data_IF_415749242162
#
_entry.id   IF_415749242162
#
_cell.length_a   1.000
_cell.length_b   1.000
_cell.length_c   1.000
_cell.angle_alpha   90.00
_cell.angle_beta   90.00
_cell.angle_gamma   90.00
#
_symmetry.space_group_name_H-M   'P 1'
#
loop_
_entity.id
_entity.type
_entity.pdbx_description
1 polymer ?
#
# COMPACT_ATOMS: atom_id res chain seq x y z
N UNK A 1 -4.73 -10.36 -19.78
CA UNK A 1 -4.17 -10.60 -20.65
C UNK A 1 -4.14 -10.67 -21.69
N UNK A 2 -3.47 -10.45 -23.12
CA UNK A 2 -3.15 -10.66 -23.83
C UNK A 2 -2.68 -11.91 -24.87
N UNK A 3 -3.74 -12.92 -25.24
CA UNK A 3 -2.84 -14.00 -25.37
C UNK A 3 -3.08 -14.66 -27.03
N UNK A 4 -1.69 -14.49 -27.73
CA UNK A 4 -1.89 -15.11 -29.26
C UNK A 4 -1.38 -16.20 -29.35
N UNK A 5 -2.27 -17.12 -30.22
CA UNK A 5 -2.09 -18.38 -30.51
C UNK A 5 -1.48 -18.45 -32.09
N UNK A 6 -0.32 -18.60 -32.39
CA UNK A 6 -0.63 -18.69 -33.81
C UNK A 6 -0.26 -20.48 -34.07
N UNK A 7 -1.41 -20.48 -34.99
CA UNK A 7 -1.41 -21.99 -35.91
C UNK A 7 -0.58 -21.73 -36.53
N UNK A 8 0.78 -23.12 -37.11
CA UNK A 8 1.12 -22.53 -38.09
C UNK A 8 0.80 -23.37 -39.41
N UNK A 9 -0.66 -24.57 -38.89
CA UNK A 9 -0.87 -25.27 -40.19
C UNK A 9 -2.13 -24.51 -40.86
N UNK A 10 -2.98 -23.25 -40.27
CA UNK A 10 -3.91 -22.78 -40.89
C UNK A 10 -3.33 -21.49 -41.04
N UNK A 11 -2.31 -20.55 -40.95
CA UNK A 11 -1.71 -19.06 -40.88
C UNK A 11 -2.51 -18.32 -39.74
N UNK A 12 -3.37 -18.35 -39.50
CA UNK A 12 -4.53 -17.88 -38.81
C UNK A 12 -3.92 -17.57 -37.46
N UNK A 13 -3.78 -16.61 -36.36
CA UNK A 13 -3.56 -15.86 -35.51
C UNK A 13 -4.62 -15.87 -34.75
N UNK A 14 -5.53 -16.80 -33.55
CA UNK A 14 -6.20 -16.50 -32.49
C UNK A 14 -5.44 -15.39 -31.31
N UNK A 15 -6.41 -14.60 -31.27
CA UNK A 15 -6.38 -13.55 -30.30
C UNK A 15 -7.11 -13.41 -29.16
N UNK A 16 -6.79 -14.16 -28.15
CA UNK A 16 -8.10 -14.11 -26.84
C UNK A 16 -7.42 -13.38 -25.97
N UNK A 17 -8.83 -12.37 -25.31
CA UNK A 17 -8.49 -11.34 -24.41
C UNK A 17 -8.99 -11.86 -23.01
N UNK A 18 -8.15 -12.01 -22.34
CA UNK A 18 -8.53 -13.27 -21.28
C UNK A 18 -8.95 -11.68 -19.78
N UNK A 19 -9.97 -11.57 -19.70
CA UNK A 19 -9.94 -10.77 -18.54
C UNK A 19 -10.57 -11.33 -16.91
N UNK A 20 -9.26 -10.73 -15.98
CA UNK A 20 -9.36 -11.68 -14.34
C UNK A 20 -9.37 -10.35 -13.43
N UNK A 21 -10.27 -9.92 -12.95
CA UNK A 21 -10.14 -9.42 -11.80
C UNK A 21 -8.63 -9.31 -10.93
N UNK A 22 -8.24 -8.29 -10.49
CA UNK A 22 -6.85 -8.30 -9.97
C UNK A 22 -6.89 -8.48 -8.71
N UNK A 23 -6.58 -9.60 -8.35
CA UNK A 23 -6.23 -10.13 -6.49
C UNK A 23 -4.72 -10.67 -6.14
N UNK A 24 -4.32 -11.04 -5.01
CA UNK A 24 -3.11 -11.54 -4.51
C UNK A 24 -3.51 -12.14 -4.04
N UNK A 25 -3.40 -13.59 -4.26
CA UNK A 25 -3.26 -15.32 -3.04
C UNK A 25 -1.81 -15.59 -3.36
N UNK A 26 -1.30 -15.38 -1.88
CA UNK A 26 0.13 -15.80 -1.85
C UNK A 26 0.28 -16.89 -1.61
N UNK A 27 -1.02 -17.65 -0.88
CA UNK A 27 -1.01 -19.60 -1.15
C UNK A 27 -1.38 -20.50 -2.56
N UNK A 28 -2.20 -19.60 -3.80
CA UNK A 28 -2.47 -20.11 -4.50
C UNK A 28 -1.08 -19.53 -5.38
N UNK A 29 -0.26 -18.59 -5.48
CA UNK A 29 0.46 -18.40 -6.16
C UNK A 29 1.79 -19.59 -5.65
N UNK A 30 2.05 -20.00 -4.82
CA UNK A 30 3.04 -20.39 -4.22
C UNK A 30 2.85 -22.11 -4.92
N UNK A 31 1.42 -22.53 -5.11
CA UNK A 31 0.79 -23.97 -5.56
C UNK A 31 1.27 -23.71 -6.87
N UNK A 32 0.49 -22.89 -7.83
CA UNK A 32 0.70 -22.73 -9.25
C UNK A 32 1.85 -22.50 -9.64
N UNK A 33 3.44 -21.85 -9.04
CA UNK A 33 4.56 -22.15 -9.32
C UNK A 33 5.04 -23.38 -8.97
N UNK A 34 4.51 -24.11 -8.04
CA UNK A 34 5.37 -25.25 -7.81
C UNK A 34 5.03 -26.46 -9.10
N UNK A 35 3.41 -26.39 -9.48
CA UNK A 35 3.04 -26.79 -10.28
C UNK A 35 3.85 -26.50 -11.81
N UNK A 36 4.24 -25.28 -11.96
CA UNK A 36 4.90 -24.81 -13.19
C UNK A 36 6.49 -25.74 -13.20
N UNK A 37 7.23 -25.70 -11.73
CA UNK A 37 8.15 -26.21 -11.84
C UNK A 37 8.06 -27.80 -12.08
N UNK A 38 7.37 -28.51 -11.28
CA UNK A 38 7.93 -29.64 -11.20
C UNK A 38 7.58 -30.24 -13.11
N UNK A 39 6.54 -29.59 -13.92
CA UNK A 39 5.95 -29.02 -15.48
C UNK A 39 7.85 -29.44 -15.93
N UNK A 40 8.46 -28.14 -15.67
CA UNK A 40 9.48 -27.91 -15.90
C UNK A 40 10.69 -28.79 -15.81
N UNK A 41 10.95 -29.54 -14.63
CA UNK A 41 11.67 -30.20 -14.23
C UNK A 41 11.54 -31.83 -14.32
N UNK A 42 10.42 -32.05 -15.48
CA UNK A 42 9.61 -33.32 -15.86
C UNK A 42 9.27 -34.53 -14.62
N UNK A 43 8.50 -33.96 -13.77
CA UNK A 43 8.29 -34.58 -12.05
C UNK A 43 7.02 -34.90 -12.66
N UNK A 44 6.15 -34.33 -13.24
CA UNK A 44 4.74 -34.14 -13.30
C UNK A 44 4.63 -33.71 -14.91
N UNK A 45 3.37 -34.83 -15.37
CA UNK A 45 3.00 -34.63 -16.92
C UNK A 45 1.72 -33.41 -17.00
N UNK A 46 2.06 -32.90 -18.39
CA UNK A 46 0.72 -31.77 -19.04
C UNK A 46 -0.76 -31.82 -18.44
N UNK A 47 -0.92 -33.41 -18.15
CA UNK A 47 -2.55 -33.66 -17.76
C UNK A 47 -2.40 -33.88 -16.37
N UNK A 48 -2.05 -33.92 -16.13
CA UNK A 48 -1.62 -34.29 -14.38
C UNK A 48 -1.37 -32.27 -13.58
N UNK A 49 -0.88 -31.70 -14.52
CA UNK A 49 -0.69 -30.56 -14.02
C UNK A 49 -1.66 -29.91 -14.69
N UNK A 50 -2.46 -29.82 -15.65
CA UNK A 50 -4.16 -30.02 -16.07
C UNK A 50 -5.21 -29.65 -14.74
N UNK A 51 -5.14 -30.62 -14.46
CA UNK A 51 -6.14 -31.18 -13.54
C UNK A 51 -5.81 -30.52 -11.99
N UNK A 52 -4.41 -30.57 -11.61
CA UNK A 52 -4.01 -30.01 -10.59
C UNK A 52 -4.11 -28.32 -10.43
N UNK A 53 -3.88 -27.83 -11.42
CA UNK A 53 -4.50 -26.38 -11.79
C UNK A 53 -6.00 -26.11 -11.50
N UNK A 54 -6.34 -27.09 -12.19
CA UNK A 54 -8.14 -26.92 -12.09
C UNK A 54 -8.48 -26.92 -11.01
N UNK A 55 -7.94 -28.02 -9.93
CA UNK A 55 -7.96 -28.14 -8.43
C UNK A 55 -7.85 -26.86 -7.52
N UNK A 56 -6.80 -26.20 -8.26
CA UNK A 56 -6.30 -24.66 -7.34
C UNK A 56 -7.36 -23.71 -7.93
N UNK A 57 -7.81 -23.79 -9.35
CA UNK A 57 -8.57 -22.76 -9.43
C UNK A 57 -9.60 -22.69 -8.48
N UNK A 58 -10.50 -24.36 -8.64
CA UNK A 58 -11.95 -24.31 -7.62
C UNK A 58 -11.66 -24.47 -6.29
N UNK A 59 -10.18 -24.44 -5.80
CA UNK A 59 -10.17 -24.55 -4.43
C UNK A 59 -11.45 -23.22 -3.26
N UNK A 60 -11.53 -23.29 -2.09
CA UNK A 60 -12.25 -21.96 -1.61
C UNK A 60 -11.03 -21.04 -1.09
N UNK A 61 -11.16 -19.78 -0.60
CA UNK A 61 -10.19 -19.00 -0.16
C UNK A 61 -10.54 -20.08 1.14
N UNK A 62 -8.82 -19.43 1.72
CA UNK A 62 -8.80 -19.97 2.98
C UNK A 62 -9.22 -19.17 4.45
N UNK A 63 -9.20 -18.06 4.53
CA UNK A 63 -9.97 -17.14 5.67
C UNK A 63 -11.31 -16.80 5.28
N UNK A 64 -12.28 -16.83 6.22
CA UNK A 64 -13.47 -16.13 6.32
C UNK A 64 -13.51 -14.71 5.97
N UNK A 65 -14.19 -13.99 4.77
CA UNK A 65 -14.20 -12.63 5.13
C UNK A 65 -14.42 -12.00 6.06
N UNK A 66 -15.44 -12.28 6.83
CA UNK A 66 -15.41 -11.29 8.18
C UNK A 66 -14.48 -11.72 9.01
N UNK A 67 -13.20 -12.06 8.96
CA UNK A 67 -12.26 -12.68 10.02
C UNK A 67 -10.71 -11.35 8.86
N UNK A 68 -11.19 -11.48 7.86
CA UNK A 68 -10.51 -10.74 7.16
C UNK A 68 -10.54 -9.11 7.33
N UNK A 69 -11.76 -8.97 8.03
CA UNK A 69 -11.90 -7.62 7.89
C UNK A 69 -11.46 -7.01 9.07
N UNK A 70 -11.64 -8.18 10.18
CA UNK A 70 -10.95 -7.69 12.17
C UNK A 70 -9.54 -7.69 11.38
N UNK A 71 -8.89 -8.44 10.80
CA UNK A 71 -7.23 -8.43 10.32
C UNK A 71 -7.24 -7.17 9.45
N UNK A 72 -7.90 -6.72 8.85
CA UNK A 72 -8.04 -5.20 7.64
C UNK A 72 -7.48 -4.28 9.08
N UNK A 73 -8.47 -4.22 10.19
CA UNK A 73 -8.49 -3.41 11.41
C UNK A 73 -6.99 -3.57 12.38
N UNK A 74 -7.17 -4.58 12.14
CA UNK A 74 -5.54 -4.76 12.80
C UNK A 74 -4.19 -4.32 12.42
N UNK A 75 -4.29 -4.64 10.89
CA UNK A 75 -3.40 -4.23 10.07
C UNK A 75 -3.21 -2.80 10.14
N UNK A 76 -3.99 -2.13 9.77
CA UNK A 76 -4.40 -0.27 10.05
C UNK A 76 -3.59 0.17 11.42
N UNK A 77 -4.05 -0.86 12.19
CA UNK A 77 -3.25 0.15 13.73
C UNK A 77 -1.72 -0.37 13.85
N UNK A 78 -1.18 -1.48 12.76
CA UNK A 78 0.07 -1.90 13.10
C UNK A 78 0.82 -0.83 12.27
N UNK A 79 0.16 -0.50 11.15
CA UNK A 79 1.32 0.63 10.28
C UNK A 79 1.33 1.80 10.84
N UNK A 80 0.28 2.46 11.81
CA UNK A 80 0.09 3.87 12.31
C UNK A 80 1.54 4.21 12.86
N UNK A 81 1.99 3.20 14.06
CA UNK A 81 3.23 3.47 14.79
C UNK A 81 4.35 3.85 14.13
N UNK A 82 4.60 2.60 12.62
CA UNK A 82 6.23 2.50 12.51
C UNK A 82 6.20 3.19 11.32
N UNK A 83 5.08 3.96 10.54
CA UNK A 83 5.03 4.79 9.36
C UNK A 83 4.43 6.14 9.32
N UNK A 84 3.87 6.48 10.39
CA UNK A 84 2.83 7.60 10.74
C UNK A 84 3.17 8.55 12.52
N UNK A 85 4.10 7.67 12.63
CA UNK A 85 4.51 8.14 14.54
C UNK A 85 3.36 8.45 14.93
N UNK A 86 1.95 6.84 14.71
CA UNK A 86 0.74 7.17 15.15
C UNK A 86 1.26 6.49 17.11
N UNK A 87 0.89 7.26 17.94
CA UNK A 87 0.52 7.06 19.74
C UNK A 87 -0.67 6.04 19.68
N UNK A 88 0.08 5.00 20.98
CA UNK A 88 -1.01 4.15 21.43
C UNK A 88 -2.60 4.41 21.37
N UNK A 89 -2.72 5.61 21.82
CA UNK A 89 -4.19 6.61 21.97
C UNK A 89 -4.53 6.47 20.83
N UNK A 90 -4.12 6.53 19.96
CA UNK A 90 -4.71 6.71 18.41
C UNK A 90 -4.77 5.20 18.00
N UNK A 91 -4.34 4.48 18.29
CA UNK A 91 -4.19 3.02 17.51
C UNK A 91 -6.04 2.53 17.55
N UNK A 92 -6.88 2.41 18.42
CA UNK A 92 -8.11 2.15 19.12
C UNK A 92 -9.04 2.68 17.67
N UNK A 93 -9.26 4.24 17.51
CA UNK A 93 -9.90 4.65 16.56
C UNK A 93 -9.55 4.44 15.10
N UNK A 94 -7.75 4.27 14.74
CA UNK A 94 -7.34 3.22 13.85
C UNK A 94 -7.90 2.06 13.44
N UNK A 95 -8.16 1.25 13.95
CA UNK A 95 -8.47 -0.15 14.12
C UNK A 95 -9.98 0.12 13.57
N UNK A 96 -10.56 0.87 14.44
CA UNK A 96 -12.23 1.08 14.13
C UNK A 96 -11.75 1.56 12.52
N UNK A 97 -10.95 2.51 11.92
CA UNK A 97 -11.74 3.04 10.54
C UNK A 97 -11.30 2.04 9.66
N UNK A 98 -10.23 1.09 10.08
CA UNK A 98 -9.78 -0.06 9.54
C UNK A 98 -10.29 -0.88 8.89
N UNK A 99 -11.59 -1.21 9.96
CA UNK A 99 -12.69 -2.27 10.19
C UNK A 99 -13.38 -1.91 9.54
N UNK A 100 -13.81 -0.42 9.11
CA UNK A 100 -15.23 -0.13 8.38
C UNK A 100 -15.03 0.20 6.93
N UNK A 101 -13.21 0.30 6.76
CA UNK A 101 -12.33 0.11 5.64
C UNK A 101 -12.91 -1.78 5.04
N UNK A 102 -12.18 -2.42 6.13
CA UNK A 102 -12.28 -3.73 5.65
C UNK A 102 -13.34 -3.89 5.25
N UNK A 103 -14.85 -3.66 5.91
CA UNK A 103 -16.01 -3.92 5.67
C UNK A 103 -16.94 -3.70 4.41
N UNK A 104 -16.21 -2.12 4.14
CA UNK A 104 -16.48 -1.47 2.71
C UNK A 104 -16.00 -2.22 1.35
N UNK A 105 -14.48 -2.87 1.55
CA UNK A 105 -13.92 -3.80 0.89
C UNK A 105 -14.23 -5.09 0.55
N UNK A 106 -14.51 -5.96 1.57
CA UNK A 106 -14.82 -6.88 1.62
C UNK A 106 -16.22 -7.30 1.44
N UNK A 107 -17.24 -6.65 2.07
CA UNK A 107 -18.42 -7.12 2.45
C UNK A 107 -19.64 -6.27 1.30
N UNK A 108 -19.46 -4.68 0.98
CA UNK A 108 -20.02 -3.78 0.62
C UNK A 108 -19.49 -3.86 -1.32
N UNK A 109 -18.23 -3.62 -1.86
CA UNK A 109 -17.59 -3.98 -2.77
C UNK A 109 -18.17 -5.52 -3.72
N UNK A 110 -17.84 -6.19 -3.44
CA UNK A 110 -18.45 -7.54 -3.76
C UNK A 110 -20.22 -7.50 -4.45
N UNK A 111 -21.37 -6.77 -4.05
CA UNK A 111 -22.19 -6.59 -3.75
C UNK A 111 -22.86 -5.84 -4.94
N UNK A 112 -21.94 -5.00 -5.75
CA UNK A 112 -22.84 -4.38 -6.02
C UNK A 112 -21.36 -3.64 -7.32
N UNK A 113 -21.42 -3.88 -8.57
CA UNK A 113 -20.60 -3.49 -9.45
C UNK A 113 -20.97 -2.20 -9.79
N UNK A 114 -21.45 -1.20 -9.18
CA UNK A 114 -21.36 0.43 -9.37
C UNK A 114 -20.69 0.73 -8.05
N UNK A 115 -20.98 0.10 -6.81
CA UNK A 115 -20.28 0.49 -5.47
C UNK A 115 -18.97 0.16 -5.74
N UNK A 116 -18.81 -0.86 -6.80
CA UNK A 116 -17.25 -1.31 -6.38
C UNK A 116 -16.09 -0.47 -7.33
N UNK A 117 -17.28 0.59 -8.16
CA UNK A 117 -16.21 1.33 -9.07
C UNK A 117 -15.99 3.02 -8.21
N UNK A 118 -16.46 3.44 -7.53
CA UNK A 118 -16.65 4.19 -6.51
C UNK A 118 -16.22 4.03 -5.30
N UNK A 119 -16.24 2.90 -4.82
CA UNK A 119 -15.56 2.14 -3.46
C UNK A 119 -14.51 2.91 -2.93
N UNK A 120 -13.32 3.55 -4.01
CA UNK A 120 -11.73 4.09 -3.40
C UNK A 120 -12.23 5.46 -2.61
N UNK A 121 -13.23 6.42 -3.82
CA UNK A 121 -13.38 7.59 -3.71
C UNK A 121 -14.23 7.50 -1.92
N UNK A 122 -15.33 6.96 -1.61
CA UNK A 122 -16.54 7.45 -0.71
C UNK A 122 -15.24 6.35 0.68
N UNK A 123 -14.54 5.40 0.38
CA UNK A 123 -13.53 4.91 1.77
C UNK A 123 -13.25 6.00 2.14
N UNK A 124 -12.28 6.91 1.00
CA UNK A 124 -11.34 7.82 1.67
C UNK A 124 -11.94 8.96 1.98
N UNK A 125 -13.06 9.60 1.22
CA UNK A 125 -14.50 10.82 2.29
C UNK A 125 -14.34 10.04 3.54
N UNK A 126 -15.05 8.98 3.73
CA UNK A 126 -15.60 8.74 4.98
C UNK A 126 -14.63 8.41 5.94
N UNK A 127 -13.69 7.73 5.86
CA UNK A 127 -12.39 7.37 6.38
C UNK A 127 -11.84 8.49 6.92
N UNK A 128 -11.16 9.91 6.06
CA UNK A 128 -10.72 11.24 6.45
C UNK A 128 -12.01 12.12 6.94
N UNK A 129 -12.93 11.97 7.05
CA UNK A 129 -14.16 12.45 7.56
C UNK A 129 -13.96 12.47 8.69
N UNK A 130 -14.08 11.07 9.38
CA UNK A 130 -13.49 10.66 10.52
C UNK A 130 -12.38 10.66 11.45
N UNK A 131 -11.64 10.39 10.42
CA UNK A 131 -10.12 10.57 11.12
C UNK A 131 -10.35 12.19 11.72
N UNK A 132 -10.90 13.38 10.76
CA UNK A 132 -10.67 14.99 11.17
C UNK A 132 -11.88 14.84 12.14
N UNK A 133 -12.77 14.13 12.53
CA UNK A 133 -13.93 13.98 13.62
C UNK A 133 -13.24 13.80 14.87
N UNK A 134 -12.05 12.43 14.63
CA UNK A 134 -11.86 12.01 16.42
C UNK A 134 -10.50 13.14 16.26
N UNK A 135 -9.44 13.84 15.27
CA UNK A 135 -8.56 14.34 15.36
C UNK A 135 -9.09 15.99 16.23
N UNK A 136 -10.27 16.33 16.30
CA UNK A 136 -10.34 17.51 16.43
C UNK A 136 -11.24 17.88 18.09
N UNK A 137 -11.23 16.44 18.49
CA UNK A 137 -11.50 16.04 19.64
C UNK A 137 -10.15 17.13 21.04
N UNK A 138 -10.84 17.63 21.62
CA UNK A 138 -10.09 18.74 22.42
C UNK A 138 -10.01 17.85 23.70
N UNK A 139 -9.07 17.61 24.13
CA UNK A 139 -9.37 17.47 25.77
C UNK A 139 -8.81 18.53 27.03
N UNK A 140 -9.81 18.62 27.75
CA UNK A 140 -9.36 19.42 29.34
C UNK A 140 -8.67 18.76 30.03
N UNK A 141 -8.90 16.91 30.12
CA UNK A 141 -8.10 16.57 31.03
C UNK A 141 -6.76 16.07 31.36
N UNK A 142 -6.06 16.64 30.67
CA UNK A 142 -3.96 16.39 30.35
C UNK A 142 -3.85 17.80 31.17
N UNK A 143 -2.85 17.61 31.93
CA UNK A 143 -2.44 19.35 32.48
C UNK A 143 -1.29 19.68 30.97
N UNK A 144 -1.18 20.83 31.30
CA UNK A 144 -0.35 21.65 30.82
C UNK A 144 -0.45 23.38 29.88
N UNK A 145 -1.34 23.59 29.65
CA UNK A 145 -1.65 24.86 29.68
C UNK A 145 -1.40 24.71 27.78
N UNK A 146 -1.45 23.58 27.34
CA UNK A 146 -1.49 23.74 25.59
C UNK A 146 -2.72 23.12 25.48
N UNK A 147 -3.44 23.87 24.47
CA UNK A 147 -4.92 23.37 23.48
C UNK A 147 -4.08 22.16 22.41
N UNK A 148 -3.77 21.53 23.25
CA UNK A 148 -3.66 20.07 22.37
C UNK A 148 -4.80 19.13 22.14
N UNK A 149 -4.45 18.63 20.60
CA UNK A 149 -5.75 17.58 20.27
C UNK A 149 -5.42 16.38 21.01
N UNK A 150 -6.25 15.82 21.46
CA UNK A 150 -5.83 14.16 21.74
C UNK A 150 -5.77 13.35 20.80
N UNK A 151 -6.10 13.18 19.63
CA UNK A 151 -5.66 12.24 18.79
C UNK A 151 -5.04 13.00 17.43
N UNK A 152 -4.04 12.19 17.20
CA UNK A 152 -3.10 12.58 15.94
C UNK A 152 -4.07 12.44 14.29
N UNK A 153 -4.45 13.64 13.84
CA UNK A 153 -5.62 13.78 12.51
C UNK A 153 -4.59 13.08 11.95
N UNK A 154 -3.45 13.56 11.36
CA UNK A 154 -2.22 12.94 10.24
C UNK A 154 -2.11 11.13 10.26
N UNK A 155 -1.73 10.93 11.51
CA UNK A 155 -1.60 9.67 11.62
C UNK A 155 -3.04 8.70 11.78
N UNK A 156 -4.10 9.03 11.81
CA UNK A 156 -5.40 8.33 11.32
C UNK A 156 -5.73 8.16 10.72
N UNK A 157 -5.41 9.55 9.61
CA UNK A 157 -6.31 9.53 8.60
C UNK A 157 -4.87 8.65 7.52
N UNK A 158 -4.02 8.77 7.37
CA UNK A 158 -2.71 7.96 6.88
C UNK A 158 -2.86 6.65 7.05
N UNK A 159 -3.00 6.15 8.25
CA UNK A 159 -2.94 4.87 8.65
C UNK A 159 -4.35 4.32 7.97
N UNK A 160 -5.11 4.86 8.41
CA UNK A 160 -6.38 4.47 7.81
C UNK A 160 -6.74 3.80 6.09
N UNK A 161 -5.67 4.96 5.31
CA UNK A 161 -6.13 4.44 4.21
C UNK A 161 -4.76 3.50 3.32
N UNK A 162 -3.57 3.36 4.60
CA UNK A 162 -2.74 2.47 4.04
C UNK A 162 -2.50 1.44 3.32
N UNK A 163 -3.86 0.69 3.11
CA UNK A 163 -4.34 -0.53 3.03
C UNK A 163 -5.11 -0.52 1.12
N UNK A 164 -5.46 0.52 0.86
CA UNK A 164 -6.31 0.81 0.47
C UNK A 164 -5.57 1.08 -1.44
N UNK A 165 -4.30 1.28 -0.50
CA UNK A 165 -3.14 1.90 -1.53
C UNK A 165 -3.12 1.21 -2.58
N UNK A 166 -2.40 1.62 -4.25
CA UNK A 166 -2.61 -0.21 -5.21
C UNK A 166 -1.13 -0.09 -5.00
N UNK A 167 -0.38 -0.42 -3.93
CA UNK A 167 1.26 -0.14 -3.95
C UNK A 167 1.54 -1.57 -4.80
N UNK A 168 0.79 -2.87 -4.70
CA UNK A 168 1.20 -3.72 -5.50
C UNK A 168 0.93 -3.83 -7.16
N UNK A 169 -0.14 -3.09 -7.23
CA UNK A 169 -0.39 -2.84 -8.83
C UNK A 169 0.73 -2.04 -9.25
N UNK A 170 0.87 -0.85 -8.56
CA UNK A 170 2.26 0.14 -8.91
C UNK A 170 3.67 -0.68 -9.16
N UNK A 171 3.49 -1.38 -8.84
CA UNK A 171 4.95 -2.25 -8.32
C UNK A 171 5.40 -3.40 -9.89
N UNK A 172 4.30 -4.03 -9.90
CA UNK A 172 3.62 -5.18 -11.22
C UNK A 172 3.83 -3.94 -12.53
N UNK A 173 3.07 -2.71 -12.29
CA UNK A 173 3.51 -2.08 -13.61
C UNK A 173 5.02 -1.85 -13.78
N UNK A 174 5.63 -1.36 -12.95
CA UNK A 174 7.24 -0.76 -12.87
C UNK A 174 7.86 -2.06 -13.38
N UNK A 175 7.18 -3.31 -12.52
CA UNK A 175 8.31 -4.40 -13.38
C UNK A 175 7.83 -4.76 -14.63
N UNK A 176 7.27 -4.75 -15.05
CA UNK A 176 6.34 -5.11 -16.53
C UNK A 176 7.31 -4.24 -17.05
N UNK A 177 7.03 -2.60 -17.08
CA UNK A 177 7.80 -1.74 -17.95
C UNK A 177 8.98 -2.09 -18.49
N UNK A 178 9.59 -2.46 -17.01
CA UNK A 178 11.41 -2.71 -17.07
C UNK A 178 11.65 -4.23 -18.21
N UNK A 179 10.57 -5.11 -17.92
CA UNK A 179 10.76 -6.03 -18.54
C UNK A 179 10.22 -5.99 -20.24
N UNK A 180 10.46 -4.66 -20.70
CA UNK A 180 10.16 -4.77 -21.95
C UNK A 180 8.63 -4.79 -22.13
N UNK A 181 7.35 -5.38 -21.36
CA UNK A 181 6.16 -5.25 -21.56
C UNK A 181 5.57 -4.36 -21.33
N UNK A 182 5.86 -3.22 -22.20
CA UNK A 182 5.06 -1.97 -22.48
C UNK A 182 3.98 -1.85 -22.07
N UNK A 183 3.36 -2.48 -23.05
CA UNK A 183 1.44 -2.14 -22.89
C UNK A 183 0.84 -2.41 -21.62
N UNK A 184 1.38 -4.02 -20.63
CA UNK A 184 0.46 -4.53 -19.70
C UNK A 184 1.14 -3.18 -18.75
N UNK A 185 2.50 -3.05 -18.53
CA UNK A 185 2.86 -2.32 -17.62
C UNK A 185 2.42 -0.81 -17.51
N UNK A 186 2.08 -0.05 -18.79
CA UNK A 186 1.88 1.14 -19.03
C UNK A 186 0.25 1.34 -18.58
N UNK A 187 -0.81 0.63 -18.85
CA UNK A 187 -1.75 0.37 -18.92
C UNK A 187 -2.30 0.78 -17.30
N UNK A 188 -1.52 -0.65 -16.35
CA UNK A 188 -1.62 -0.65 -15.10
C UNK A 188 -0.89 0.65 -14.59
N UNK A 189 0.24 0.76 -15.02
CA UNK A 189 0.69 2.27 -14.13
C UNK A 189 -0.37 3.29 -14.52
N UNK A 190 -1.20 3.78 -15.53
CA UNK A 190 -2.27 4.62 -15.38
C UNK A 190 -3.58 4.67 -14.63
N UNK A 191 -3.58 3.72 -14.57
CA UNK A 191 -4.76 2.88 -13.58
C UNK A 191 -4.38 3.55 -12.27
N UNK A 192 -2.82 2.97 -11.55
CA UNK A 192 -2.67 3.36 -10.06
C UNK A 192 -2.55 5.03 -10.24
N UNK A 193 -2.15 5.49 -11.25
CA UNK A 193 -1.84 7.06 -10.98
C UNK A 193 -3.64 7.83 -10.94
N UNK A 194 -4.24 7.36 -11.68
CA UNK A 194 -5.85 7.70 -11.55
C UNK A 194 -6.84 7.51 -10.10
N UNK A 195 -6.32 6.04 -10.13
CA UNK A 195 -6.67 5.85 -8.36
C UNK A 195 -6.23 6.52 -6.97
N UNK A 196 -4.85 6.88 -7.46
CA UNK A 196 -4.18 7.66 -6.47
C UNK A 196 -4.82 9.01 -6.08
N UNK A 197 -5.08 9.57 -7.48
CA UNK A 197 -5.36 10.94 -7.67
C UNK A 197 -7.46 10.94 -7.14
N UNK A 198 -7.85 9.77 -7.20
CA UNK A 198 -9.01 9.71 -6.61
C UNK A 198 -9.30 9.60 -5.42
N UNK A 199 -8.25 8.46 -4.95
CA UNK A 199 -7.88 8.55 -3.33
C UNK A 199 -7.33 10.11 -2.78
N UNK A 200 -6.95 10.97 -2.93
CA UNK A 200 -6.35 11.74 -2.37
C UNK A 200 -7.13 13.11 -2.64
N UNK A 201 -8.47 13.15 -3.37
CA UNK A 201 -9.39 14.05 -3.86
C UNK A 201 -10.47 13.59 -3.11
N UNK A 202 -10.91 12.14 -2.59
CA UNK A 202 -11.59 12.08 -1.42
C UNK A 202 -10.75 12.34 -0.11
N UNK A 203 -9.95 12.06 0.16
CA UNK A 203 -9.15 12.40 1.52
C UNK A 203 -9.53 13.86 1.36
N UNK A 204 -9.23 14.97 0.34
CA UNK A 204 -9.23 16.22 0.57
C UNK A 204 -11.05 16.81 0.18
N UNK A 205 -11.71 16.38 0.29
CA UNK A 205 -13.22 16.31 0.33
C UNK A 205 -13.96 15.95 1.65
N UNK A 206 -13.18 14.66 2.01
CA UNK A 206 -13.55 14.38 3.44
C UNK A 206 -13.14 15.17 5.19
N UNK A 207 -12.15 15.63 4.50
CA UNK A 207 -11.17 16.54 5.32
C UNK A 207 -12.21 18.01 5.35
N UNK A 208 -12.61 18.32 4.42
CA UNK A 208 -13.23 19.93 4.07
C UNK A 208 -14.76 19.73 4.89
N UNK A 209 -15.12 18.45 3.85
CA UNK A 209 -16.80 18.40 4.50
C UNK A 209 -16.82 18.74 6.61
N UNK A 210 -15.91 18.28 6.70
CA UNK A 210 -15.92 18.21 8.67
C UNK A 210 -15.28 19.46 8.37
N UNK A 211 -14.35 20.36 8.15
CA UNK A 211 -14.23 21.47 8.57
C UNK A 211 -14.82 22.19 8.31
N UNK A 212 -15.84 22.06 7.51
CA UNK A 212 -17.19 23.50 7.30
C UNK A 212 -17.67 22.81 8.30
N UNK A 213 -18.36 21.79 9.03
CA UNK A 213 -19.35 21.57 9.50
C UNK A 213 -18.26 22.32 11.15
N UNK A 214 -17.45 22.18 11.67
CA UNK A 214 -16.68 22.28 13.23
C UNK A 214 -15.88 23.15 12.55
N UNK A 215 -16.07 24.39 12.85
CA UNK A 215 -15.41 25.83 13.33
C UNK A 215 -13.61 25.49 14.15
N UNK A 216 -13.66 24.53 14.55
CA UNK A 216 -12.43 24.22 15.91
C UNK A 216 -11.33 23.27 15.15
N UNK A 217 -11.88 22.81 14.05
CA UNK A 217 -11.52 21.59 13.16
C UNK A 217 -9.55 21.40 13.50
N UNK A 218 -9.08 20.73 14.31
CA UNK A 218 -7.36 21.01 13.75
C UNK A 218 -6.97 20.97 12.57
N UNK A 219 -6.42 21.64 12.05
CA UNK A 219 -5.58 22.14 11.26
C UNK A 219 -3.98 21.61 11.15
N UNK A 220 -3.38 21.08 12.33
CA UNK A 220 -2.31 20.55 12.60
C UNK A 220 -1.81 19.70 12.39
N UNK A 221 -0.51 19.16 11.63
CA UNK A 221 -0.55 17.78 10.85
C UNK A 221 0.95 17.56 11.10
N UNK A 222 1.61 18.04 12.26
CA UNK A 222 2.16 17.29 13.21
C UNK A 222 1.76 16.74 14.49
N UNK A 223 2.20 15.11 14.79
CA UNK A 223 1.72 14.70 16.21
C UNK A 223 2.59 15.38 17.38
N UNK A 224 1.93 15.77 18.45
CA UNK A 224 2.85 16.07 19.87
C UNK A 224 3.31 14.97 19.99
N UNK A 225 4.73 15.04 20.54
CA UNK A 225 5.83 14.31 20.82
C UNK A 225 5.23 13.46 21.97
N UNK A 226 4.52 14.46 22.79
CA UNK A 226 4.13 13.93 24.57
C UNK A 226 3.19 12.50 24.38
N UNK A 227 3.44 11.47 24.66
CA UNK A 227 2.63 10.44 24.78
C UNK A 227 3.04 9.60 23.95
N UNK A 228 4.18 9.67 23.18
CA UNK A 228 4.66 8.66 22.30
C UNK A 228 5.28 7.58 22.99
N UNK A 229 5.80 6.12 22.18
CA UNK A 229 6.32 5.37 23.06
C UNK A 229 7.70 5.45 23.81
N UNK A 230 8.36 5.53 25.14
CA UNK A 230 9.29 5.61 25.02
C UNK A 230 10.79 5.04 24.49
N UNK A 231 10.33 4.44 23.76
CA UNK A 231 12.04 3.91 23.02
C UNK A 231 11.33 3.76 21.57
N UNK A 232 12.20 4.68 20.93
CA UNK A 232 11.80 5.18 19.23
C UNK A 232 12.30 3.38 18.27
N UNK A 233 13.00 2.55 18.63
CA UNK A 233 12.67 1.26 18.12
C UNK A 233 11.85 0.32 18.83
N UNK A 234 11.44 0.33 20.01
CA UNK A 234 10.37 -0.29 20.54
C UNK A 234 8.87 -0.49 19.81
N UNK A 235 8.75 0.92 19.09
CA UNK A 235 7.51 1.66 18.65
C UNK A 235 7.20 0.95 16.73
N UNK A 236 8.40 0.52 16.65
CA UNK A 236 9.04 0.17 15.16
C UNK A 236 9.13 -1.15 14.66
N UNK A 237 10.09 -1.75 15.13
CA UNK A 237 10.66 -3.06 14.67
C UNK A 237 9.18 -4.44 15.09
N UNK A 238 8.42 -4.32 16.22
CA UNK A 238 7.78 -5.64 16.33
C UNK A 238 6.37 -4.82 15.59
N UNK A 239 6.42 -3.99 15.53
CA UNK A 239 4.79 -3.44 14.43
C UNK A 239 4.86 -3.98 13.45
N UNK A 240 6.68 -3.79 12.72
CA UNK A 240 6.54 -3.90 11.39
C UNK A 240 6.33 -5.81 11.07
N UNK A 241 6.99 -6.19 11.94
CA UNK A 241 6.75 -7.81 12.25
C UNK A 241 5.03 -7.94 12.01
N UNK A 242 4.26 -7.36 13.25
CA UNK A 242 3.14 -7.82 13.48
C UNK A 242 2.04 -7.18 12.06
N UNK A 243 2.51 -5.86 11.62
CA UNK A 243 1.95 -5.22 10.25
C UNK A 243 1.93 -7.08 9.01
N UNK A 244 3.24 -7.22 8.90
CA UNK A 244 4.05 -8.53 8.19
C UNK A 244 3.23 -9.84 8.30
N UNK A 245 2.68 -9.97 9.83
CA UNK A 245 2.04 -11.23 10.13
C UNK A 245 0.43 -10.61 9.42
N UNK A 246 0.07 -9.69 9.54
CA UNK A 246 -1.30 -9.12 9.35
C UNK A 246 -1.70 -9.19 7.41
N UNK A 247 -0.82 -8.69 7.23
CA UNK A 247 -0.58 -8.82 5.74
C UNK A 247 -0.56 -9.94 4.96
N UNK A 248 0.11 -10.96 5.86
CA UNK A 248 -0.11 -12.09 5.38
C UNK A 248 -1.51 -13.06 5.44
N UNK A 249 -1.95 -13.15 6.53
CA UNK A 249 -3.16 -13.06 6.76
C UNK A 249 -3.84 -12.63 5.70
N UNK A 250 -4.10 -11.51 5.48
CA UNK A 250 -4.80 -10.62 4.66
C UNK A 250 -4.98 -11.48 2.82
N UNK A 251 -3.27 -11.54 2.96
CA UNK A 251 -3.11 -12.56 1.13
C UNK A 251 -3.22 -13.56 1.29
N UNK A 252 -3.91 -14.34 2.69
CA UNK A 252 -4.28 -15.94 1.81
C UNK A 252 -3.04 -16.73 2.51
N UNK A 253 -1.56 -16.21 2.51
CA UNK A 253 -0.16 -16.86 3.09
C UNK A 253 -0.78 -18.63 3.78
N UNK A 254 0.80 -18.97 3.55
CA UNK A 254 1.01 -20.16 4.37
C UNK A 254 1.30 -19.79 5.25
N UNK A 255 1.49 -20.11 6.91
CA UNK A 255 1.95 -20.26 8.08
C UNK A 255 3.47 -20.78 8.18
N UNK A 256 3.26 -21.96 7.31
CA UNK A 256 5.35 -22.32 7.27
C UNK A 256 6.42 -21.10 6.62
N UNK A 257 5.69 -20.30 5.65
CA UNK A 257 6.69 -18.63 5.47
C UNK A 257 6.14 -18.25 5.72
N UNK A 258 5.52 -17.79 7.34
CA UNK A 258 5.57 -16.52 7.70
C UNK A 258 7.36 -15.86 8.27
N UNK A 259 7.92 -16.89 8.59
CA UNK A 259 9.17 -16.67 9.71
C UNK A 259 10.25 -15.98 8.71
N UNK A 260 10.48 -16.16 7.16
CA UNK A 260 11.03 -15.47 6.24
C UNK A 260 10.79 -14.40 5.65
N UNK A 261 9.24 -14.28 5.49
CA UNK A 261 9.01 -13.05 5.31
C UNK A 261 8.41 -12.16 6.21
N UNK A 262 8.79 -12.41 7.65
CA UNK A 262 8.79 -11.59 8.48
C UNK A 262 10.37 -10.95 8.71
N UNK A 263 11.34 -12.03 8.41
CA UNK A 263 12.43 -11.25 8.88
C UNK A 263 13.01 -10.63 7.30
N UNK A 264 12.48 -11.02 6.60
CA UNK A 264 12.91 -9.87 5.12
C UNK A 264 12.05 -8.68 5.15
N UNK A 265 11.09 -8.33 5.79
CA UNK A 265 9.96 -7.49 6.10
C UNK A 265 10.90 -6.55 6.90
N UNK A 266 11.33 -6.93 8.06
CA UNK A 266 11.57 -6.39 9.44
C UNK A 266 13.71 -5.64 8.38
N UNK A 267 14.12 -6.53 7.87
CA UNK A 267 15.05 -6.15 7.26
C UNK A 267 15.53 -4.83 5.73
N UNK A 268 14.18 -5.00 5.21
CA UNK A 268 14.27 -4.28 4.39
C UNK A 268 13.65 -2.51 5.00
N UNK A 269 12.79 -2.73 6.23
CA UNK A 269 12.02 -1.28 6.99
C UNK A 269 13.60 -0.86 7.84
N UNK A 270 14.42 -2.01 8.05
CA UNK A 270 15.39 -1.44 9.20
C UNK A 270 16.55 -0.26 8.00
N UNK A 271 16.46 -0.79 7.14
CA UNK A 271 17.55 -0.21 5.86
C UNK A 271 17.21 0.95 5.79
N UNK A 272 15.78 0.93 4.95
CA UNK A 272 15.25 2.38 4.98
C UNK A 272 14.88 3.42 5.91
N UNK A 273 14.47 3.19 7.27
CA UNK A 273 14.86 3.52 8.60
C UNK A 273 16.05 4.51 8.75
N UNK A 274 17.16 3.44 8.56
CA UNK A 274 18.81 4.50 8.58
C UNK A 274 18.96 5.33 7.50
N UNK A 275 18.35 4.95 6.92
CA UNK A 275 18.88 5.63 5.37
C UNK A 275 18.35 6.91 5.46
N UNK A 276 16.88 6.89 5.79
CA UNK A 276 15.91 8.20 5.83
C UNK A 276 16.68 9.30 6.92
N UNK A 277 16.55 8.58 8.00
CA UNK A 277 17.57 9.40 9.14
C UNK A 277 18.80 9.80 8.90
N UNK A 278 19.73 9.22 7.73
CA UNK A 278 20.91 10.11 7.36
C UNK A 278 20.57 11.07 5.97
N UNK A 279 19.47 10.43 5.49
CA UNK A 279 19.66 11.16 4.29
C UNK A 279 18.59 12.89 3.96
N UNK A 280 17.54 12.97 5.05
CA UNK A 280 16.79 13.94 5.54
C UNK A 280 15.46 13.81 4.28
N UNK A 281 15.50 14.30 3.73
CA UNK A 281 13.63 14.68 2.82
C UNK A 281 13.72 13.72 1.47
N UNK A 282 14.99 13.60 1.72
CA UNK A 282 15.06 12.20 0.23
C UNK A 282 14.57 10.90 0.41
N UNK A 283 13.32 10.75 0.71
CA UNK A 283 12.88 9.53 0.91
C UNK A 283 13.28 8.66 -0.36
N UNK A 284 13.09 9.09 -1.45
CA UNK A 284 13.32 8.32 -2.70
C UNK A 284 14.40 7.53 -3.02
N UNK A 285 15.46 7.57 -2.14
CA UNK A 285 16.55 6.96 -2.14
C UNK A 285 16.81 5.47 -0.95
N UNK A 286 15.72 6.00 0.28
CA UNK A 286 15.39 5.14 1.09
C UNK A 286 14.57 4.35 0.69
N UNK A 287 13.57 4.22 0.14
CA UNK A 287 12.57 3.36 -0.77
C UNK A 287 13.81 2.56 -1.09
N UNK A 288 14.15 3.06 -2.07
CA UNK A 288 15.55 2.50 -3.25
C UNK A 288 16.53 1.48 -2.50
N UNK A 289 17.06 1.21 -1.57
CA UNK A 289 18.13 1.02 -0.61
C UNK A 289 17.39 -0.08 0.30
N UNK A 290 16.19 0.51 0.50
CA UNK A 290 15.20 -0.90 1.88
C UNK A 290 14.18 -1.73 0.59
N UNK A 291 13.94 -1.38 -1.14
CA UNK A 291 13.87 -2.27 -1.88
C UNK A 291 15.14 -3.37 -2.16
N UNK A 292 16.32 -3.13 -2.46
CA UNK A 292 17.72 -3.14 -2.56
C UNK A 292 17.80 -4.60 -1.52
N UNK A 293 17.61 -4.39 -0.37
CA UNK A 293 17.56 -5.01 0.75
C UNK A 293 17.00 -6.24 0.46
N UNK A 294 15.54 -6.17 0.40
CA UNK A 294 14.61 -7.06 0.18
C UNK A 294 14.93 -7.71 -0.89
N UNK A 295 15.36 -7.16 -2.00
CA UNK A 295 15.54 -8.10 -3.48
C UNK A 295 16.51 -9.22 -3.10
N UNK A 296 18.09 -8.79 -2.33
CA UNK A 296 19.07 -9.74 -2.17
C UNK A 296 18.62 -10.64 -1.42
N UNK A 297 17.89 -10.18 -0.43
CA UNK A 297 17.45 -11.42 0.71
C UNK A 297 16.62 -12.03 0.30
N UNK A 298 15.46 -11.72 -0.55
CA UNK A 298 14.14 -12.79 -1.53
C UNK A 298 15.29 -13.49 -2.86
N UNK A 299 16.16 -13.04 -3.41
CA UNK A 299 16.77 -13.98 -4.40
C UNK A 299 17.76 -15.08 -3.81
N UNK A 300 18.33 -14.47 -2.65
CA UNK A 300 19.02 -15.51 -1.99
C UNK A 300 18.42 -16.61 -1.13
N UNK A 301 17.34 -15.91 -0.51
CA UNK A 301 16.31 -17.09 0.01
C UNK A 301 15.74 -18.04 -0.99
N UNK A 302 15.44 -17.79 -2.28
CA UNK A 302 15.17 -18.40 -3.42
C UNK A 302 16.39 -18.95 -3.47
N UNK A 303 17.41 -19.25 -3.78
CA UNK A 303 18.59 -19.53 -4.10
C UNK A 303 19.27 -20.72 -3.44
N UNK A 304 18.85 -21.05 -1.64
CA UNK A 304 19.66 -21.36 -0.88
C UNK A 304 18.67 -22.23 -0.61
N UNK A 305 17.35 -22.17 -0.34
CA UNK A 305 16.29 -22.97 -0.18
C UNK A 305 14.83 -23.03 -0.59
N UNK A 306 14.99 -23.56 -2.15
CA UNK A 306 14.26 -23.88 -3.39
C UNK A 306 13.25 -23.36 -3.37
N UNK A 307 12.72 -22.28 -2.43
CA UNK A 307 11.63 -21.43 -2.10
C UNK A 307 11.45 -20.15 -3.38
N UNK A 308 9.72 -19.58 -3.09
CA UNK A 308 9.60 -18.82 -4.37
C UNK A 308 9.82 -17.93 -3.63
N UNK A 309 10.11 -16.77 -4.26
CA UNK A 309 11.35 -15.43 -4.09
C UNK A 309 9.83 -14.78 -4.40
N UNK A 310 9.05 -14.58 -5.12
CA UNK A 310 7.81 -13.72 -5.36
C UNK A 310 6.89 -13.41 -3.83
N UNK A 311 6.50 -14.78 -3.70
CA UNK A 311 5.71 -14.75 -2.30
C UNK A 311 6.41 -14.15 -0.88
N UNK A 312 7.87 -14.14 -0.92
CA UNK A 312 8.20 -14.05 0.25
C UNK A 312 9.05 -12.31 -0.08
N UNK A 313 8.75 -11.74 -0.90
CA UNK A 313 9.15 -9.97 -0.94
C UNK A 313 7.87 -9.47 -1.18
N UNK A 314 6.47 -9.97 -1.22
CA UNK A 314 5.32 -9.19 -1.39
C UNK A 314 5.35 -8.04 -0.29
N UNK A 315 5.18 -8.86 1.41
CA UNK A 315 4.64 -8.62 2.20
C UNK A 315 5.77 -7.17 2.52
N UNK A 316 7.23 -6.86 2.57
CA UNK A 316 8.05 -6.27 2.80
C UNK A 316 7.87 -4.87 1.61
N UNK A 317 7.39 -5.17 0.05
CA UNK A 317 6.65 -3.89 -0.64
C UNK A 317 5.69 -3.57 0.23
N UNK A 318 4.91 -3.95 0.79
CA UNK A 318 3.43 -3.45 1.36
C UNK A 318 4.08 -2.75 2.91
N UNK A 319 5.45 -2.96 3.11
CA UNK A 319 5.73 -2.12 4.41
C UNK A 319 6.68 -0.72 3.92
N UNK A 320 7.23 -0.78 2.54
CA UNK A 320 7.70 -0.09 1.96
C UNK A 320 7.03 1.22 1.36
N UNK A 321 5.87 0.77 0.99
CA UNK A 321 4.90 1.85 0.24
C UNK A 321 4.31 2.71 1.25
N UNK A 322 3.82 2.49 2.10
CA UNK A 322 3.11 3.20 3.59
C UNK A 322 4.51 4.14 3.53
N UNK A 323 5.40 3.82 4.38
CA UNK A 323 6.22 4.43 4.44
C UNK A 323 7.08 5.22 3.61
N UNK A 324 7.35 4.97 2.22
CA UNK A 324 7.47 5.71 1.27
C UNK A 324 7.01 6.81 1.48
N UNK A 325 5.24 7.13 1.67
CA UNK A 325 4.34 8.41 1.48
C UNK A 325 4.07 9.00 2.52
N UNK A 326 4.63 8.20 3.83
CA UNK A 326 4.80 9.53 5.02
C UNK A 326 5.84 9.87 5.15
N UNK A 327 6.86 9.63 4.42
CA UNK A 327 8.08 10.59 3.85
C UNK A 327 8.15 11.51 3.27
N UNK A 328 6.88 11.61 2.19
CA UNK A 328 6.69 12.78 0.97
C UNK A 328 5.51 13.24 1.48
N UNK A 329 5.01 13.36 2.87
CA UNK A 329 4.13 14.40 3.38
C UNK A 329 3.03 14.22 2.69
N UNK A 330 2.32 13.80 1.74
CA UNK A 330 1.07 14.06 0.51
C UNK A 330 -0.33 14.50 1.09
N UNK A 331 -0.37 14.05 2.19
CA UNK A 331 -1.42 14.35 2.73
C UNK A 331 -1.64 15.97 3.82
N UNK A 332 -0.70 16.79 3.70
CA UNK A 332 -0.34 17.93 4.26
C UNK A 332 -1.07 18.62 3.37
N UNK A 333 -0.88 18.36 2.37
CA UNK A 333 -1.08 19.24 0.66
C UNK A 333 -3.16 19.72 0.89
N UNK A 334 -3.78 18.11 1.20
CA UNK A 334 -5.35 17.87 1.15
C UNK A 334 -5.68 18.75 2.29
N UNK A 335 -5.01 18.81 3.40
CA UNK A 335 -5.61 19.39 4.65
C UNK A 335 -5.45 21.02 4.29
N UNK A 336 -4.27 21.74 4.13
CA UNK A 336 -3.88 22.72 3.48
C UNK A 336 -5.11 23.76 2.64
N UNK A 337 -5.34 23.04 1.78
CA UNK A 337 -6.12 22.80 0.62
C UNK A 337 -7.59 22.99 1.32
N UNK A 338 -8.12 22.09 1.74
CA UNK A 338 -9.23 22.34 2.92
C UNK A 338 -9.25 23.66 3.24
N UNK A 339 -8.47 23.89 4.08
CA UNK A 339 -8.44 25.04 4.83
C UNK A 339 -8.28 26.42 4.32
N UNK A 340 -7.90 26.48 2.93
CA UNK A 340 -7.89 27.32 2.30
C UNK A 340 -9.09 27.51 1.58
N UNK A 341 -10.13 26.51 1.22
CA UNK A 341 -11.40 26.52 0.92
C UNK A 341 -12.20 26.85 2.25
N UNK A 342 -12.24 26.38 3.16
CA UNK A 342 -13.17 26.74 4.38
C UNK A 342 -12.66 28.41 4.86
N UNK A 343 -11.43 29.39 4.52
CA UNK A 343 -11.09 30.26 4.73
C UNK A 343 -11.87 31.46 4.03
N UNK A 344 -11.57 31.00 2.46
CA UNK A 344 -12.77 31.40 1.37
C UNK A 344 -14.10 32.03 1.75
N UNK A 345 -14.50 30.48 2.08
CA UNK A 345 -15.71 30.49 2.34
C UNK A 345 -16.60 31.29 3.56
N UNK A 346 -15.79 31.12 5.19
CA UNK A 346 -15.84 32.03 6.06
C UNK A 346 -15.74 33.46 5.49
N UNK A 347 -14.47 33.83 4.50
CA UNK A 347 -14.65 35.43 4.15
C UNK A 347 -15.81 35.43 3.31
N UNK A 348 -16.18 35.29 2.53
CA UNK A 348 -17.43 35.46 1.62
C UNK A 348 -18.23 35.77 2.80
N UNK A 349 -18.48 34.66 3.96
CA UNK A 349 -19.86 35.14 4.62
C UNK A 349 -19.60 36.32 5.53
N UNK A 350 -18.44 37.38 5.66
CA UNK A 350 -18.21 38.38 6.69
C UNK A 350 -17.94 39.21 6.02
N UNK A 351 -18.00 39.46 4.25
CA UNK A 351 -17.73 40.73 3.59
C UNK A 351 -16.28 41.42 3.93
N UNK A 352 -15.14 40.96 4.31
CA UNK A 352 -13.76 41.59 4.48
C UNK A 352 -13.07 41.19 3.26
N UNK A 353 -12.97 41.30 2.32
CA UNK A 353 -12.10 41.57 1.03
C UNK A 353 -10.39 42.33 1.55
N UNK A 354 -10.06 40.92 1.89
CA UNK A 354 -8.39 41.32 1.25
C UNK A 354 -7.78 39.87 0.87
N UNK A 355 -7.55 40.11 -0.38
CA UNK A 355 -6.98 39.69 -1.40
C UNK A 355 -5.25 39.42 -0.68
N UNK A 356 -5.59 37.83 -0.21
CA UNK A 356 -3.95 37.49 -0.37
C UNK A 356 -3.72 36.30 -1.14
N UNK A 357 -3.33 36.66 -2.00
CA UNK A 357 -2.52 36.15 -3.12
C UNK A 357 -1.44 35.60 -2.74
N UNK A 358 -1.22 34.13 -2.71
CA UNK A 358 -0.65 33.36 -2.30
C UNK A 358 -0.68 32.15 -3.92
N UNK A 359 -0.23 31.41 -4.71
CA UNK A 359 0.19 31.14 -5.45
C UNK A 359 0.56 30.17 -5.51
N UNK A 360 -0.11 28.72 -4.99
CA UNK A 360 0.00 27.22 -4.59
C UNK A 360 -1.59 26.38 -5.29
N UNK A 361 -2.41 27.13 -5.42
CA UNK A 361 -3.40 25.95 -5.47
C UNK A 361 -3.90 24.82 -6.67
N UNK A 362 -2.66 24.92 -7.35
CA UNK A 362 -2.89 24.34 -8.35
C UNK A 362 -2.12 22.64 -8.24
N UNK A 363 -1.20 23.10 -7.34
CA UNK A 363 -0.35 21.98 -7.30
C UNK A 363 -0.56 20.91 -5.65
N UNK A 364 -1.91 20.87 -5.70
CA UNK A 364 -2.15 19.71 -3.96
C UNK A 364 -3.00 18.86 -4.29
N UNK A 365 -3.99 18.51 -5.69
CA UNK A 365 -4.67 16.97 -5.71
C UNK A 365 -3.29 16.38 -6.71
N UNK A 366 -2.46 16.79 -7.27
CA UNK A 366 -1.63 16.23 -7.69
C UNK A 366 -0.35 15.40 -7.21
N UNK A 367 -0.23 15.67 -6.12
CA UNK A 367 1.01 15.33 -5.12
C UNK A 367 1.17 13.51 -5.07
N UNK A 368 -0.53 13.12 -4.74
CA UNK A 368 -0.50 11.79 -3.88
C UNK A 368 -0.45 11.25 -4.76
N UNK A 369 -0.60 11.08 -6.31
CA UNK A 369 -0.20 10.51 -7.58
C UNK A 369 1.05 10.31 -7.65
N UNK A 370 1.85 11.76 -7.95
CA UNK A 370 3.44 11.40 -8.04
C UNK A 370 4.11 10.79 -7.34
N UNK A 371 3.50 10.90 -5.75
CA UNK A 371 4.44 10.65 -4.72
C UNK A 371 4.41 9.05 -4.58
N UNK A 372 3.67 8.21 -5.08
CA UNK A 372 3.09 7.19 -5.46
C UNK A 372 3.94 6.30 -6.22
N UNK A 373 4.43 6.97 -7.50
CA UNK A 373 4.91 6.80 -8.62
C UNK A 373 6.43 7.01 -8.52
N UNK A 374 6.92 7.91 -7.91
CA UNK A 374 7.96 8.01 -6.93
C UNK A 374 8.54 6.89 -6.04
N UNK A 375 7.81 6.61 -5.34
CA UNK A 375 8.20 5.37 -4.12
C UNK A 375 8.09 4.18 -5.06
N UNK A 376 7.46 4.03 -5.88
CA UNK A 376 7.58 2.73 -7.00
C UNK A 376 8.69 2.60 -7.51
N UNK A 377 8.92 3.26 -8.47
CA UNK A 377 10.20 3.85 -9.45
C UNK A 377 11.52 3.72 -8.47
N UNK A 378 11.60 3.99 -6.89
CA UNK A 378 12.70 4.02 -5.95
C UNK A 378 12.43 2.55 -5.34
N UNK A 379 11.21 1.76 -5.39
CA UNK A 379 11.32 0.36 -4.94
C UNK A 379 11.47 -0.59 -6.27
N UNK A 380 11.15 -0.35 -7.55
CA UNK A 380 11.54 -1.05 -8.59
C UNK A 380 13.14 -1.03 -9.09
N UNK A 381 14.07 -0.35 -9.04
CA UNK A 381 15.34 0.11 -9.57
C UNK A 381 16.08 -0.32 -8.44
N UNK A 382 15.55 -0.76 -6.80
CA UNK A 382 16.01 -1.63 -5.86
C UNK A 382 15.67 -2.72 -6.22
N UNK A 383 14.58 -3.42 -6.34
CA UNK A 383 14.70 -4.74 -7.14
C UNK A 383 15.28 -5.51 -7.90
N UNK A 384 15.74 -4.47 -8.78
CA UNK A 384 16.35 -4.88 -10.13
C UNK A 384 17.83 -4.70 -10.08
N UNK A 385 18.16 -3.47 -8.88
CA UNK A 385 19.78 -3.72 -8.76
C UNK A 385 20.37 -4.99 -8.19
N UNK A 386 19.07 -5.45 -7.10
CA UNK A 386 19.17 -6.56 -5.99
C UNK A 386 19.00 -8.02 -7.27
N UNK A 387 18.53 -7.87 -8.05
CA UNK A 387 18.75 -8.93 -9.25
C UNK A 387 19.79 -9.57 -9.87
N UNK A 388 20.66 -8.26 -10.76
CA UNK A 388 21.85 -8.09 -11.15
C UNK A 388 23.10 -8.55 -10.46
N UNK A 389 22.76 -8.01 -9.09
CA UNK A 389 23.73 -8.48 -7.85
C UNK A 389 23.51 -10.00 -7.68
N UNK A 390 22.61 -10.42 -7.34
CA UNK A 390 22.33 -11.84 -7.03
C UNK A 390 22.77 -13.14 -8.60
N UNK A 391 22.22 -12.45 -9.78
CA UNK A 391 22.24 -13.17 -10.82
C UNK A 391 22.99 -12.85 -11.70
N UNK A 392 24.25 -11.82 -11.45
CA UNK A 392 25.13 -11.75 -12.46
C UNK A 392 25.49 -11.89 -14.02
N UNK A 393 25.05 -13.43 -14.53
CA UNK A 393 25.35 -13.97 -15.25
C UNK A 393 23.66 -14.45 -16.40
N UNK A 394 22.87 -13.93 -15.48
CA UNK A 394 21.58 -14.38 -15.66
C UNK A 394 21.07 -16.12 -15.35
N UNK A 395 20.41 -16.53 -15.57
CA UNK A 395 19.42 -17.88 -14.75
C UNK A 395 19.22 -18.38 -16.44
N UNK A 396 20.18 -19.77 -16.83
CA UNK A 396 20.32 -20.35 -18.15
C UNK A 396 18.66 -21.36 -18.77
N UNK A 397 17.99 -21.37 -17.35
CA UNK A 397 16.81 -22.53 -18.12
C UNK A 397 15.46 -21.63 -17.22
N UNK A 398 15.84 -20.55 -17.00
CA UNK A 398 14.34 -19.59 -16.13
C UNK A 398 14.25 -18.57 -16.53
N UNK A 399 13.10 -17.67 -17.21
CA UNK A 399 13.22 -16.41 -17.22
C UNK A 399 13.82 -15.58 -16.06
N UNK A 400 14.54 -14.22 -16.18
CA UNK A 400 15.38 -13.23 -15.02
C UNK A 400 14.12 -13.43 -14.30
N UNK A 401 12.64 -13.21 -14.84
CA UNK A 401 11.42 -12.58 -14.01
C UNK A 401 10.75 -13.81 -13.91
N UNK A 402 11.09 -15.40 -13.71
CA UNK A 402 10.32 -16.33 -12.92
C UNK A 402 10.32 -15.97 -11.37
N UNK A 403 9.38 -15.37 -10.81
CA UNK A 403 9.27 -15.05 -9.44
C UNK A 403 8.48 -15.84 -8.67
#
# INVERSE_FOLDING_TARGET
MIMSFDDSSTRTTEVKLVRVVQGVDLGRLADTHNVYKNVIHDMIGIEEAGNELEELMAKKPRFNRYFIVLIYGLATAMVGPFAFDARPIDMPIIFFNGCLLGCMQHILAPRSVLYSNVFEVTAAVLTSFLARAFGSIRSSAFTNGSNDYIFCFSAIAQSSIALILPGYTVLCSSLELQSQQIVAGSIRMVYAIIYSLFLGYGVTVGTTIYGLIDKNATSNLSCPTSGGFGNAYAQRFPFVAAFSLCLLIVNQGKWKQSPIMIAISVAGYVTNYFVSSRLGNNSQVANTVGAFTVGVMGNLYSRLWHGHAAAAILPAIFVLVPSGLAATGNLITGVDTADEIRSNVTKNATGSGTTSSSSSSNMSTNILGFGMIQVAIGITVGLFVAALVVYPLGKRRSGLFSF
#
